data_IF_113472841256
#
_entry.id   IF_113472841256
#
_cell.length_a   1.000
_cell.length_b   1.000
_cell.length_c   1.000
_cell.angle_alpha   90.00
_cell.angle_beta   90.00
_cell.angle_gamma   90.00
#
_symmetry.space_group_name_H-M   'P 1'
#
loop_
_entity.id
_entity.type
_entity.pdbx_description
1 polymer ?
#
# COMPACT_ATOMS: atom_id res chain seq x y z
N UNK A 1 26.43 -55.74 29.92
CA UNK A 1 26.29 -55.22 27.89
C UNK A 1 25.37 -53.35 28.42
N UNK A 2 26.46 -52.33 28.39
CA UNK A 2 25.67 -51.11 28.17
C UNK A 2 25.90 -50.75 27.19
N UNK A 3 24.37 -50.56 26.46
CA UNK A 3 24.16 -49.45 24.72
C UNK A 3 23.97 -48.38 25.22
N UNK A 4 25.47 -47.72 24.26
CA UNK A 4 25.33 -46.29 24.33
C UNK A 4 24.40 -45.73 23.11
N UNK A 5 23.31 -44.69 23.49
CA UNK A 5 23.05 -44.10 22.68
C UNK A 5 23.74 -43.03 21.88
N UNK A 6 24.09 -42.94 20.74
CA UNK A 6 24.36 -41.64 19.58
C UNK A 6 23.26 -40.60 19.51
N UNK A 7 23.42 -40.02 20.29
CA UNK A 7 23.07 -38.76 19.39
C UNK A 7 23.46 -38.01 18.27
N UNK A 8 22.24 -38.06 17.41
CA UNK A 8 22.54 -37.43 16.09
C UNK A 8 22.79 -35.78 15.93
N UNK A 9 23.44 -35.09 15.61
CA UNK A 9 23.44 -33.26 15.66
C UNK A 9 22.50 -33.02 14.80
N UNK A 10 21.88 -32.06 16.03
CA UNK A 10 20.50 -31.06 15.21
C UNK A 10 21.14 -30.23 14.05
N UNK A 11 20.61 -31.03 13.00
CA UNK A 11 20.89 -29.97 11.82
C UNK A 11 20.14 -28.60 11.71
N UNK A 12 21.20 -27.49 11.64
CA UNK A 12 20.62 -26.04 12.27
C UNK A 12 20.08 -25.54 10.88
N UNK A 13 18.87 -25.43 10.66
CA UNK A 13 18.16 -25.01 9.39
C UNK A 13 18.73 -23.31 8.82
N UNK A 14 19.01 -23.62 7.84
CA UNK A 14 19.59 -22.28 7.39
C UNK A 14 19.23 -21.34 7.58
N UNK A 15 20.28 -20.04 7.81
CA UNK A 15 18.94 -18.48 8.12
C UNK A 15 18.46 -18.05 6.72
N UNK A 16 17.22 -17.49 7.09
CA UNK A 16 16.31 -16.89 5.86
C UNK A 16 17.04 -15.88 4.87
N UNK A 17 17.42 -16.02 3.96
CA UNK A 17 17.99 -15.34 2.39
C UNK A 17 17.42 -13.71 3.22
N UNK A 18 18.33 -12.83 2.99
CA UNK A 18 17.58 -11.66 3.30
C UNK A 18 17.01 -11.36 2.20
N UNK A 19 15.92 -10.53 2.15
CA UNK A 19 14.49 -9.78 1.52
C UNK A 19 15.11 -8.71 0.69
N UNK A 20 15.02 -8.78 -0.78
CA UNK A 20 15.12 -7.29 -1.26
C UNK A 20 14.56 -6.38 -1.02
N UNK A 21 14.74 -5.09 -0.65
CA UNK A 21 14.29 -4.21 -0.46
C UNK A 21 13.87 -3.39 -1.60
N UNK A 22 13.31 -3.13 -1.90
CA UNK A 22 12.88 -1.99 -3.16
C UNK A 22 12.41 -0.71 -2.42
N UNK A 23 12.92 0.23 -2.97
CA UNK A 23 12.66 1.75 -2.81
C UNK A 23 12.16 2.11 -3.54
N UNK A 24 11.13 2.77 -3.75
CA UNK A 24 10.93 3.86 -5.24
C UNK A 24 10.15 5.41 -4.56
N UNK A 25 10.34 6.25 -5.24
CA UNK A 25 9.49 7.44 -4.50
C UNK A 25 8.87 8.24 -5.89
N UNK A 26 8.05 8.74 -5.94
CA UNK A 26 7.43 9.27 -6.97
C UNK A 26 6.66 10.69 -6.18
N UNK A 27 6.41 11.80 -7.08
CA UNK A 27 5.22 13.10 -6.53
C UNK A 27 4.41 12.78 -7.51
N UNK A 28 2.97 12.84 -7.61
CA UNK A 28 2.04 12.94 -8.91
C UNK A 28 1.06 14.13 -8.06
N UNK A 29 0.29 14.69 -9.28
CA UNK A 29 -0.78 16.14 -9.08
C UNK A 29 -1.56 15.25 -9.56
N UNK A 30 -2.89 15.39 -8.25
CA UNK A 30 -4.27 15.21 -8.53
C UNK A 30 -4.99 15.79 -9.11
N UNK A 31 -5.36 16.06 -10.46
CA UNK A 31 -6.54 16.76 -11.61
C UNK A 31 -7.22 15.70 -11.00
N UNK A 32 -8.54 17.38 -10.92
CA UNK A 32 -9.88 17.04 -10.20
C UNK A 32 -10.81 16.56 -11.17
N UNK A 33 -11.23 15.19 -10.89
CA UNK A 33 -12.01 14.23 -11.65
C UNK A 33 -13.12 13.71 -10.48
N UNK A 34 -14.29 13.28 -10.89
CA UNK A 34 -15.41 13.38 -10.42
C UNK A 34 -15.45 11.81 -9.90
N UNK A 35 -16.15 11.78 -8.52
CA UNK A 35 -15.83 10.54 -7.65
C UNK A 35 -16.57 9.29 -7.92
N UNK A 36 -16.67 8.86 -9.41
CA UNK A 36 -16.44 7.97 -10.26
C UNK A 36 -15.59 6.74 -9.62
N UNK A 37 -15.60 5.64 -9.54
CA UNK A 37 -14.18 4.92 -9.63
C UNK A 37 -13.12 5.17 -10.29
N UNK A 38 -12.43 5.61 -8.82
CA UNK A 38 -11.25 6.37 -9.52
C UNK A 38 -10.38 5.36 -10.95
N UNK A 39 -10.46 5.44 -12.08
CA UNK A 39 -9.72 4.40 -12.76
C UNK A 39 -8.81 5.02 -13.60
N UNK A 40 -7.56 5.72 -12.80
CA UNK A 40 -6.57 6.37 -13.15
C UNK A 40 -5.52 4.80 -13.63
N UNK A 41 -4.87 4.93 -14.55
CA UNK A 41 -4.27 3.31 -15.38
C UNK A 41 -4.02 2.68 -14.75
N UNK A 42 -4.56 1.60 -15.62
CA UNK A 42 -3.96 -0.16 -15.10
C UNK A 42 -4.47 -0.19 -13.55
N UNK A 43 -5.15 0.74 -12.59
CA UNK A 43 -5.78 0.53 -11.43
C UNK A 43 -6.98 1.08 -11.32
N UNK A 44 -7.99 0.34 -10.33
CA UNK A 44 -9.41 1.02 -10.17
C UNK A 44 -9.58 0.51 -8.68
N UNK A 45 -10.06 1.53 -7.66
CA UNK A 45 -10.02 1.22 -6.21
C UNK A 45 -11.44 1.37 -5.89
N UNK A 46 -12.08 0.22 -5.06
CA UNK A 46 -13.27 0.23 -4.46
C UNK A 46 -13.70 0.14 -3.15
N UNK A 47 -14.58 -0.55 -2.55
CA UNK A 47 -14.94 -0.95 -1.32
C UNK A 47 -14.28 -0.26 -0.05
N UNK A 48 -13.94 1.14 0.51
CA UNK A 48 -13.50 1.41 1.40
C UNK A 48 -14.46 1.40 2.12
N UNK A 49 -13.95 1.50 3.50
CA UNK A 49 -14.63 0.66 4.74
C UNK A 49 -13.88 1.20 6.04
N UNK A 50 -14.09 2.21 7.26
CA UNK A 50 -13.73 2.33 8.12
C UNK A 50 -13.49 1.39 9.07
N UNK A 51 -12.38 1.38 9.65
CA UNK A 51 -12.03 0.20 10.47
C UNK A 51 -11.73 0.54 11.83
N UNK A 52 -11.56 2.15 12.28
CA UNK A 52 -11.12 2.58 13.38
C UNK A 52 -11.17 3.70 12.91
N UNK A 53 -10.97 4.28 14.63
CA UNK A 53 -10.85 6.54 14.50
C UNK A 53 -9.56 6.93 13.22
N UNK A 54 -9.04 5.69 13.00
CA UNK A 54 -7.66 6.78 12.14
C UNK A 54 -7.73 5.77 11.20
N UNK A 55 -8.13 4.62 10.66
CA UNK A 55 -8.05 3.56 9.96
C UNK A 55 -9.28 3.04 9.08
N UNK A 56 -8.60 2.82 7.87
CA UNK A 56 -9.79 2.32 7.15
C UNK A 56 -8.84 1.41 5.74
N UNK A 57 -10.35 0.87 4.88
CA UNK A 57 -9.53 -0.46 4.08
C UNK A 57 -10.31 0.25 2.64
N UNK A 58 -9.51 -0.30 2.13
CA UNK A 58 -9.83 -0.85 0.32
C UNK A 58 -9.50 -1.82 -0.53
N UNK A 59 -9.96 -1.93 -1.33
CA UNK A 59 -9.84 -3.33 -2.19
C UNK A 59 -9.45 -1.96 -3.84
N UNK A 60 -7.58 -2.51 -4.29
CA UNK A 60 -7.44 -2.07 -5.27
C UNK A 60 -7.33 -3.39 -6.39
N UNK A 61 -8.18 -3.24 -8.06
CA UNK A 61 -7.86 -4.20 -8.70
C UNK A 61 -6.87 -3.52 -9.69
N UNK A 62 -5.86 -4.41 -10.48
CA UNK A 62 -4.53 -3.67 -11.00
C UNK A 62 -5.48 -4.23 -12.42
N UNK A 63 -5.64 -3.51 -13.32
CA UNK A 63 -5.78 -4.11 -15.07
C UNK A 63 -4.50 -4.08 -15.85
N UNK A 64 -4.94 -4.88 -16.62
CA UNK A 64 -3.59 -4.67 -17.67
C UNK A 64 -1.98 -5.40 -17.45
N UNK A 65 -2.27 -6.43 -16.42
CA UNK A 65 -1.63 -7.07 -15.94
C UNK A 65 -0.92 -8.31 -17.10
N UNK A 66 0.04 -7.91 -17.68
CA UNK A 66 1.46 -8.44 -18.06
C UNK A 66 2.08 -9.15 -17.24
N UNK A 67 2.10 -10.05 -17.05
CA UNK A 67 3.65 -10.68 -15.88
C UNK A 67 5.08 -10.45 -16.73
N UNK A 68 5.05 -9.96 -17.55
CA UNK A 68 5.78 -9.18 -17.67
C UNK A 68 6.98 -8.33 -16.75
N UNK A 69 7.52 -8.47 -15.52
CA UNK A 69 8.60 -8.15 -14.99
C UNK A 69 8.51 -6.57 -14.91
N UNK A 70 8.63 -5.47 -13.65
CA UNK A 70 8.97 -4.52 -13.78
C UNK A 70 7.90 -3.35 -13.62
N UNK A 71 6.54 -3.38 -13.72
CA UNK A 71 5.75 -2.31 -13.39
C UNK A 71 4.96 -2.24 -11.99
N UNK A 72 5.67 -3.73 -11.41
CA UNK A 72 4.50 -4.01 -10.07
C UNK A 72 4.65 -2.86 -9.08
N UNK A 73 5.79 -2.64 -8.57
CA UNK A 73 5.83 -1.06 -7.61
C UNK A 73 4.81 0.32 -7.80
N UNK A 74 5.17 0.57 -9.13
CA UNK A 74 3.84 1.79 -9.58
C UNK A 74 2.78 1.76 -9.93
N UNK A 75 2.16 0.46 -10.09
CA UNK A 75 0.91 0.10 -9.61
C UNK A 75 0.43 0.09 -7.94
N UNK A 76 1.89 -0.44 -7.67
CA UNK A 76 1.24 -0.37 -5.82
C UNK A 76 0.58 0.72 -5.33
N UNK A 77 2.15 1.98 -5.83
CA UNK A 77 1.73 3.17 -5.52
C UNK A 77 0.63 3.98 -6.16
N UNK A 78 0.45 3.82 -6.96
CA UNK A 78 -1.10 4.59 -7.84
C UNK A 78 -2.34 3.86 -7.24
N UNK A 79 -2.50 2.69 -6.59
CA UNK A 79 -3.31 1.90 -5.86
C UNK A 79 -3.60 2.51 -4.42
N UNK A 80 -2.39 2.99 -3.92
CA UNK A 80 -2.30 3.41 -2.77
C UNK A 80 -2.38 4.85 -3.01
N UNK A 81 -2.33 5.43 -3.63
CA UNK A 81 -2.63 7.25 -3.80
C UNK A 81 -4.10 7.25 -4.46
N UNK A 82 -4.64 6.18 -4.93
CA UNK A 82 -5.88 6.67 -5.12
C UNK A 82 -6.74 6.03 -3.88
N UNK A 83 -6.64 5.05 -3.20
CA UNK A 83 -6.94 4.85 -2.36
C UNK A 83 -7.18 5.76 -1.01
N UNK A 84 -6.17 6.51 -0.97
CA UNK A 84 -5.66 7.50 0.07
C UNK A 84 -6.93 8.32 -0.47
N UNK A 85 -6.53 8.86 -1.50
CA UNK A 85 -7.15 10.71 -2.37
C UNK A 85 -9.03 10.04 -2.17
N UNK A 86 -9.35 8.98 -2.20
CA UNK A 86 -10.73 8.46 -2.07
C UNK A 86 -11.12 8.60 -0.77
N UNK A 87 -10.27 7.97 0.37
CA UNK A 87 -10.51 7.60 1.82
C UNK A 87 -10.77 9.67 2.52
N UNK A 88 -9.52 10.08 1.92
CA UNK A 88 -9.93 11.53 2.35
C UNK A 88 -11.05 12.71 2.00
N UNK A 89 -11.39 12.18 0.91
CA UNK A 89 -13.00 12.43 0.30
C UNK A 89 -13.83 12.12 1.42
N UNK A 90 -13.94 10.87 1.20
CA UNK A 90 -15.02 9.81 1.91
C UNK A 90 -15.07 10.46 3.45
N UNK A 91 -13.98 10.16 4.31
CA UNK A 91 -14.18 10.48 5.25
C UNK A 91 -13.25 11.60 6.50
N UNK A 92 -13.20 12.40 5.61
CA UNK A 92 -12.05 13.70 6.30
C UNK A 92 -13.13 14.75 5.31
N UNK A 93 -13.59 14.79 4.75
CA UNK A 93 -14.72 16.02 3.89
C UNK A 93 -13.51 16.93 3.16
N UNK A 94 -12.36 16.00 2.73
CA UNK A 94 -11.38 17.00 1.70
C UNK A 94 -12.09 17.64 0.66
N UNK A 95 -11.29 18.82 0.25
CA UNK A 95 -11.91 19.57 -0.38
C UNK A 95 -11.91 19.00 -2.14
N UNK A 96 -12.06 19.10 -2.92
CA UNK A 96 -12.04 18.57 -4.56
C UNK A 96 -11.08 20.36 -4.98
N UNK A 97 -10.20 19.43 -4.82
CA UNK A 97 -9.44 20.55 -4.88
C UNK A 97 -7.73 20.70 -5.12
N UNK A 98 -6.99 20.49 -6.45
CA UNK A 98 -5.90 20.42 -6.25
C UNK A 98 -4.65 19.64 -5.49
N UNK A 99 -5.16 18.56 -5.25
CA UNK A 99 -4.89 17.75 -4.09
C UNK A 99 -3.27 17.06 -4.55
N UNK A 100 -2.39 17.61 -4.42
CA UNK A 100 -0.92 17.27 -4.02
C UNK A 100 -0.86 16.02 -3.60
N UNK A 101 -0.58 14.72 -3.98
CA UNK A 101 0.13 13.67 -3.34
C UNK A 101 1.46 13.61 -3.25
N UNK A 102 2.46 13.78 -2.56
CA UNK A 102 3.64 13.18 -2.37
C UNK A 102 3.66 11.78 -1.59
N UNK A 103 3.93 10.80 -2.78
CA UNK A 103 3.78 9.40 -2.42
C UNK A 103 5.48 8.69 -2.19
N UNK A 104 5.75 7.89 -0.95
CA UNK A 104 6.91 7.59 -0.75
C UNK A 104 6.49 6.11 -0.88
N UNK A 105 7.15 5.36 -1.22
CA UNK A 105 6.99 3.68 -1.87
C UNK A 105 8.39 3.05 -0.81
N UNK A 106 7.86 2.19 0.48
CA UNK A 106 8.82 1.35 0.86
C UNK A 106 8.44 -0.05 0.58
N UNK A 107 8.65 -0.90 -0.10
CA UNK A 107 8.24 -2.25 -0.85
C UNK A 107 9.12 -2.93 -0.03
N UNK A 108 8.40 -3.49 0.80
CA UNK A 108 8.96 -4.82 1.77
C UNK A 108 8.65 -5.98 1.03
N UNK A 109 9.17 -6.42 0.19
CA UNK A 109 8.97 -7.83 -0.48
C UNK A 109 8.64 -8.93 0.19
N UNK A 110 7.88 -9.18 1.23
CA UNK A 110 8.27 -10.53 1.80
C UNK A 110 8.03 -11.65 1.64
N UNK A 111 8.27 -12.42 0.56
CA UNK A 111 8.76 -13.22 -0.28
C UNK A 111 9.66 -13.81 -1.51
N UNK A 112 10.04 -15.24 -1.39
CA UNK A 112 11.24 -15.37 -2.43
C UNK A 112 11.12 -15.81 -3.85
N UNK A 113 10.27 -14.72 -4.42
CA UNK A 113 10.06 -14.20 -5.94
C UNK A 113 9.38 -13.37 -6.24
N UNK A 114 9.55 -12.70 -7.59
CA UNK A 114 8.50 -11.87 -7.88
C UNK A 114 7.41 -12.18 -7.32
N UNK A 115 7.10 -11.12 -6.45
CA UNK A 115 5.30 -11.29 -5.73
C UNK A 115 4.07 -10.92 -6.91
N UNK A 116 3.90 -12.04 -7.52
CA UNK A 116 2.61 -11.92 -8.52
C UNK A 116 1.82 -11.46 -8.11
N UNK A 117 1.86 -10.14 -7.89
CA UNK A 117 0.58 -9.06 -7.43
C UNK A 117 -0.66 -9.76 -8.17
N UNK A 118 -1.93 -10.28 -7.34
CA UNK A 118 -2.78 -11.15 -7.84
C UNK A 118 -3.56 -9.39 -8.27
N UNK A 119 -4.33 -9.74 -9.18
CA UNK A 119 -5.00 -9.07 -9.79
C UNK A 119 -6.03 -8.10 -8.88
N UNK A 120 -5.87 -8.24 -7.70
CA UNK A 120 -6.46 -7.54 -6.57
C UNK A 120 -5.56 -7.61 -5.48
N UNK A 121 -5.47 -6.17 -4.85
CA UNK A 121 -5.00 -5.99 -3.26
C UNK A 121 -5.84 -5.26 -2.35
N UNK A 122 -5.20 -5.61 -0.98
CA UNK A 122 -6.42 -5.49 -0.07
C UNK A 122 -5.29 -4.39 0.51
N UNK A 123 -5.88 -3.07 1.32
CA UNK A 123 -5.27 -1.92 1.22
C UNK A 123 -5.80 -1.97 3.01
N UNK A 124 -4.98 -1.85 3.59
CA UNK A 124 -5.03 -1.11 4.90
C UNK A 124 -4.21 -0.11 5.09
N UNK A 125 -5.11 1.17 5.64
CA UNK A 125 -4.83 2.24 5.66
C UNK A 125 -4.66 3.23 7.09
N UNK A 126 -3.93 3.96 7.19
CA UNK A 126 -3.85 4.11 8.78
C UNK A 126 -3.42 6.21 8.38
N UNK A 127 -4.40 6.78 8.96
CA UNK A 127 -4.02 8.23 8.95
C UNK A 127 -2.80 8.78 10.02
N UNK A 128 -1.45 9.16 9.72
CA UNK A 128 -0.70 8.61 11.16
C UNK A 128 -0.75 10.41 11.37
N UNK A 129 -0.59 11.38 10.22
CA UNK A 129 -0.89 12.80 11.28
C UNK A 129 -1.93 13.74 10.21
N UNK A 130 -2.47 14.64 10.95
CA UNK A 130 -3.86 15.38 10.44
C UNK A 130 -3.27 16.73 11.02
N UNK A 131 -3.31 17.69 10.19
CA UNK A 131 -3.33 18.84 10.08
C UNK A 131 -4.57 19.76 9.41
N UNK A 132 -4.69 20.31 10.07
CA UNK A 132 -6.26 21.32 9.93
C UNK A 132 -5.37 23.04 10.11
N UNK A 133 -6.94 23.54 9.16
CA UNK A 133 -6.14 25.39 9.22
C UNK A 133 -8.29 25.71 9.22
N UNK A 134 -8.05 26.42 10.59
CA UNK A 134 -9.31 27.06 10.19
C UNK A 134 -10.74 26.33 10.07
N UNK A 135 -10.33 24.96 11.02
CA UNK A 135 -11.41 23.44 10.84
C UNK A 135 -11.43 22.83 9.31
N UNK A 136 -10.61 23.27 8.42
CA UNK A 136 -10.17 22.68 6.95
C UNK A 136 -8.81 21.88 7.30
N UNK A 137 -9.05 20.56 6.91
CA UNK A 137 -7.97 19.82 6.65
C UNK A 137 -7.23 20.01 5.72
N UNK A 138 -5.48 20.65 5.65
CA UNK A 138 -4.54 21.22 4.62
C UNK A 138 -3.90 19.89 4.33
N UNK A 139 -3.86 18.93 5.67
CA UNK A 139 -2.55 17.80 5.14
C UNK A 139 -3.08 16.54 5.52
N UNK A 140 -3.11 15.67 5.17
CA UNK A 140 -2.94 14.10 5.73
C UNK A 140 -1.90 13.08 5.19
N UNK A 141 -1.34 12.40 6.32
CA UNK A 141 0.01 11.67 6.27
C UNK A 141 -0.70 10.35 6.28
N UNK A 142 -0.57 9.24 5.67
CA UNK A 142 -0.82 8.15 5.76
C UNK A 142 0.22 6.61 5.40
N UNK A 143 0.21 5.84 6.47
CA UNK A 143 0.23 4.30 5.97
C UNK A 143 -0.33 3.54 5.30
N UNK A 144 -0.28 2.86 4.43
CA UNK A 144 -0.68 2.24 3.00
C UNK A 144 0.22 0.63 3.59
N UNK A 145 -0.69 -0.35 4.26
CA UNK A 145 0.31 -1.84 3.87
C UNK A 145 -0.66 -2.11 3.04
N UNK A 146 0.05 -3.04 1.81
CA UNK A 146 -0.77 -3.92 0.79
C UNK A 146 -0.90 -5.49 1.11
N UNK A 147 -1.86 -6.10 0.92
CA UNK A 147 -1.90 -7.39 1.68
C UNK A 147 -2.53 -7.64 -0.42
N UNK A 148 -1.63 -9.10 -0.69
CA UNK A 148 -2.29 -9.69 -1.46
C UNK A 148 -2.36 -11.35 -0.87
N UNK A 149 -3.38 -11.96 -0.96
CA UNK A 149 -3.88 -13.64 -0.34
C UNK A 149 -3.25 -13.39 0.89
N UNK A 150 -3.72 -12.20 1.67
CA UNK A 150 -3.98 -12.11 3.18
C UNK A 150 -2.33 -12.10 3.29
N UNK A 151 -1.30 -12.07 2.91
CA UNK A 151 0.19 -12.00 2.87
C UNK A 151 0.09 -10.08 2.76
N UNK A 152 1.00 -9.43 3.70
CA UNK A 152 2.54 -8.30 3.61
C UNK A 152 3.13 -8.18 2.42
N UNK A 153 2.61 -7.78 1.28
CA UNK A 153 3.68 -7.82 -0.03
C UNK A 153 4.14 -6.19 -0.17
N UNK A 154 4.05 -4.95 0.87
CA UNK A 154 4.39 -3.72 0.99
C UNK A 154 3.92 -3.06 1.78
N UNK A 155 4.74 -1.34 1.88
CA UNK A 155 4.19 -0.72 2.56
C UNK A 155 4.37 0.59 1.81
N UNK A 156 3.45 1.82 1.63
CA UNK A 156 3.50 3.17 0.91
C UNK A 156 3.23 4.30 2.05
N UNK A 157 4.09 4.98 2.19
CA UNK A 157 3.41 6.47 2.97
C UNK A 157 3.31 7.80 1.83
N UNK A 158 2.10 7.58 1.80
CA UNK A 158 1.32 8.72 1.55
C UNK A 158 0.84 10.04 1.95
N UNK A 159 1.44 11.16 2.02
CA UNK A 159 1.17 12.64 1.96
C UNK A 159 0.42 13.21 1.35
N UNK A 160 -0.66 13.46 1.53
CA UNK A 160 -1.74 14.61 0.90
C UNK A 160 -1.35 16.08 1.10
N UNK A 161 -1.22 16.95 0.49
CA UNK A 161 -1.50 18.05 0.36
C UNK A 161 -2.41 19.01 0.12
N UNK A 162 -3.12 19.21 0.49
CA UNK A 162 -4.57 20.07 0.52
C UNK A 162 -4.40 21.60 0.42
N UNK A 163 -4.70 22.30 -0.80
CA UNK A 163 -4.37 23.68 -1.06
C UNK A 163 -6.57 24.32 -1.39
#
# INVERSE_FOLDING_TARGET
MTTAMTTAPLRTAPAPAPVPMVEVTGTALLLDQPAAPLAYGAVTVSGLRETGDAEYTAQARLLGFSTDVGHEPALMLEAARQAVAAGARTFYSAPLGSETALTFLQVHSMGPGPVAIADSLLLKITVTDRRAHHGTITALDHTVELFAHDALVGRVDVALRIR
#
